data_IF_690551182079
#
_entry.id   IF_690551182079
#
_cell.length_a   1.000
_cell.length_b   1.000
_cell.length_c   1.000
_cell.angle_alpha   90.00
_cell.angle_beta   90.00
_cell.angle_gamma   90.00
#
_symmetry.space_group_name_H-M   'P 1'
#
loop_
_entity.id
_entity.type
_entity.pdbx_description
1 polymer ?
#
# COMPACT_ATOMS: atom_id res chain seq x y z
N UNK A 1 1.72 -41.40 9.75
CA UNK A 1 1.80 -40.41 10.33
C UNK A 1 3.20 -40.25 10.50
N UNK A 2 4.02 -39.20 9.51
CA UNK A 2 5.60 -39.20 10.11
C UNK A 2 5.87 -38.35 9.19
N UNK A 3 5.89 -37.53 8.44
CA UNK A 3 6.08 -36.57 7.51
C UNK A 3 6.05 -34.80 7.92
N UNK A 4 5.05 -34.39 8.41
CA UNK A 4 5.02 -33.27 9.01
C UNK A 4 5.89 -32.39 10.37
N UNK A 5 6.85 -33.42 10.90
CA UNK A 5 7.23 -33.21 12.13
C UNK A 5 8.74 -33.15 11.49
N UNK A 6 9.48 -34.00 10.49
CA UNK A 6 10.50 -33.68 9.70
C UNK A 6 10.88 -32.11 9.42
N UNK A 7 9.54 -31.26 8.51
CA UNK A 7 9.53 -30.08 8.00
C UNK A 7 9.88 -28.95 9.14
N UNK A 8 9.33 -29.51 10.34
CA UNK A 8 9.46 -28.76 11.40
C UNK A 8 10.91 -28.47 12.26
N UNK A 9 11.49 -29.42 12.03
CA UNK A 9 12.83 -29.45 12.78
C UNK A 9 14.19 -28.88 11.65
N UNK A 10 13.38 -28.26 10.18
CA UNK A 10 14.43 -27.62 9.63
C UNK A 10 14.76 -26.28 9.51
N UNK A 11 13.20 -25.59 9.46
CA UNK A 11 12.35 -24.18 9.37
C UNK A 11 13.00 -23.47 10.94
N UNK A 12 14.10 -23.95 11.56
CA UNK A 12 14.21 -23.40 12.82
C UNK A 12 13.26 -21.65 13.08
N UNK A 13 12.46 -22.18 14.32
CA UNK A 13 11.63 -21.40 14.99
C UNK A 13 12.18 -20.02 14.53
N UNK A 14 11.16 -19.68 13.48
CA UNK A 14 10.62 -18.38 12.95
C UNK A 14 10.57 -17.58 14.06
N UNK A 15 11.42 -16.53 14.77
CA UNK A 15 11.54 -15.28 15.26
C UNK A 15 10.68 -14.37 14.74
N UNK A 16 9.57 -14.05 15.45
CA UNK A 16 8.29 -13.06 15.49
C UNK A 16 9.21 -12.04 14.50
N UNK A 17 9.16 -11.90 12.72
CA UNK A 17 9.56 -10.34 12.40
C UNK A 17 8.67 -9.29 12.67
N UNK A 18 8.85 -8.24 13.67
CA UNK A 18 8.40 -7.35 13.59
C UNK A 18 6.81 -7.22 13.13
N UNK A 19 5.86 -7.31 13.65
CA UNK A 19 4.13 -7.43 13.44
C UNK A 19 4.49 -6.04 13.02
N UNK A 20 4.53 -5.22 11.49
CA UNK A 20 3.81 -3.92 11.02
C UNK A 20 2.60 -4.20 11.25
N UNK A 21 2.24 -3.08 12.35
CA UNK A 21 0.72 -2.49 12.82
C UNK A 21 0.42 -1.51 11.62
N UNK A 22 0.26 -1.98 10.98
CA UNK A 22 -0.30 -1.26 9.68
C UNK A 22 -1.73 -0.44 10.31
N UNK A 23 -1.72 0.94 10.43
CA UNK A 23 -3.19 1.21 10.92
C UNK A 23 -4.08 1.42 10.15
N UNK A 24 -5.33 0.63 10.05
CA UNK A 24 -6.31 0.47 9.55
C UNK A 24 -7.34 1.84 9.37
N UNK A 25 -7.11 2.82 8.05
CA UNK A 25 -7.44 3.68 7.92
C UNK A 25 -8.92 3.90 7.35
N UNK A 26 -9.97 3.49 8.71
CA UNK A 26 -11.38 2.83 7.98
C UNK A 26 -12.51 4.61 8.47
N UNK A 27 -11.97 5.76 8.55
CA UNK A 27 -12.74 6.86 8.87
C UNK A 27 -12.15 7.98 7.80
N UNK A 28 -11.66 8.40 7.03
CA UNK A 28 -11.17 8.94 6.27
C UNK A 28 -11.69 8.79 4.52
N UNK A 29 -11.15 7.61 3.80
CA UNK A 29 -11.61 6.59 3.14
C UNK A 29 -13.10 6.63 3.32
N UNK A 30 -13.92 7.18 2.92
CA UNK A 30 -15.29 7.00 3.47
C UNK A 30 -16.72 6.54 1.92
N UNK A 31 -16.03 6.84 0.65
CA UNK A 31 -16.36 6.47 -0.43
C UNK A 31 -15.14 5.82 -1.38
N UNK A 32 -15.85 5.34 -2.83
CA UNK A 32 -15.12 4.68 -3.53
C UNK A 32 -14.18 6.26 -4.64
N UNK A 33 -14.84 7.58 -4.17
CA UNK A 33 -14.41 8.58 -4.83
C UNK A 33 -12.84 8.92 -3.89
N UNK A 34 -12.83 8.68 -2.75
CA UNK A 34 -12.11 9.25 -2.08
C UNK A 34 -10.94 8.23 -1.90
N UNK A 35 -10.99 6.66 -2.23
CA UNK A 35 -10.43 5.71 -2.81
C UNK A 35 -9.69 5.99 -3.76
N UNK A 36 -10.12 6.17 -5.02
CA UNK A 36 -9.73 6.31 -5.79
C UNK A 36 -8.90 7.88 -6.24
N UNK A 37 -8.95 8.65 -5.73
CA UNK A 37 -7.94 9.87 -4.92
C UNK A 37 -6.74 9.27 -4.44
N UNK A 38 -7.34 8.65 -3.57
CA UNK A 38 -6.36 8.13 -2.83
C UNK A 38 -5.10 7.33 -3.82
N UNK A 39 -5.67 6.47 -4.36
CA UNK A 39 -4.81 5.50 -5.37
C UNK A 39 -4.13 6.26 -6.63
N UNK A 40 -4.87 7.19 -6.53
CA UNK A 40 -4.33 8.80 -7.89
C UNK A 40 -2.97 9.22 -7.38
N UNK A 41 -3.32 9.98 -6.04
CA UNK A 41 -2.19 10.58 -5.25
C UNK A 41 -0.76 9.70 -5.32
N UNK A 42 -1.29 8.38 -4.89
CA UNK A 42 -0.28 7.50 -4.54
C UNK A 42 0.75 7.08 -5.90
N UNK A 43 -0.13 7.09 -7.21
CA UNK A 43 0.36 6.45 -8.19
C UNK A 43 1.44 7.45 -8.68
N UNK A 44 0.82 8.45 -8.52
CA UNK A 44 1.91 9.72 -9.53
C UNK A 44 3.15 9.79 -8.29
N UNK A 45 2.95 9.19 -7.12
CA UNK A 45 4.32 9.87 -6.32
C UNK A 45 5.06 8.39 -6.49
N UNK A 46 4.57 7.38 -6.34
CA UNK A 46 5.29 6.27 -7.08
C UNK A 46 5.65 6.29 -8.39
N UNK A 47 5.41 7.17 -9.38
CA UNK A 47 6.03 7.13 -10.74
C UNK A 47 7.16 8.35 -10.48
N UNK A 48 7.30 9.19 -9.68
CA UNK A 48 8.51 10.21 -9.21
C UNK A 48 9.36 9.54 -8.42
N UNK A 49 8.89 8.53 -7.57
CA UNK A 49 10.06 7.91 -7.17
C UNK A 49 10.49 6.90 -8.12
N UNK A 50 9.92 6.12 -8.91
CA UNK A 50 10.91 5.34 -9.76
C UNK A 50 11.50 6.19 -10.61
N UNK A 51 11.44 7.39 -10.90
CA UNK A 51 12.28 7.90 -11.88
C UNK A 51 13.05 8.70 -11.29
N UNK A 52 13.14 9.04 -9.98
CA UNK A 52 14.74 9.21 -9.48
C UNK A 52 15.13 8.22 -8.90
N UNK A 53 14.66 6.72 -8.82
CA UNK A 53 15.29 5.96 -8.49
C UNK A 53 16.17 5.52 -10.06
N UNK A 54 15.66 5.88 -10.98
CA UNK A 54 16.16 5.23 -12.40
C UNK A 54 17.28 6.30 -12.97
N UNK A 55 16.68 7.67 -12.50
CA UNK A 55 17.91 8.67 -12.47
C UNK A 55 19.00 7.96 -11.86
N UNK A 56 18.97 8.03 -10.59
CA UNK A 56 20.09 7.61 -9.32
C UNK A 56 21.17 6.57 -10.10
N UNK A 57 20.22 5.27 -10.83
CA UNK A 57 20.92 4.24 -11.15
C UNK A 57 21.78 4.24 -12.53
N UNK A 58 21.12 4.79 -13.70
CA UNK A 58 21.39 4.63 -15.25
C UNK A 58 22.06 6.62 -15.70
N UNK A 59 21.91 7.05 -14.43
CA UNK A 59 22.88 8.61 -15.08
C UNK A 59 24.25 8.25 -14.51
N UNK A 60 25.25 7.81 -15.65
CA UNK A 60 26.48 7.61 -15.34
C UNK A 60 27.29 8.96 -14.45
N UNK A 61 26.80 10.43 -15.15
CA UNK A 61 27.46 11.57 -14.87
C UNK A 61 27.04 11.94 -13.48
N UNK A 62 26.11 11.81 -12.74
CA UNK A 62 25.79 11.85 -11.23
C UNK A 62 27.12 11.43 -10.85
N UNK A 63 27.18 12.90 -9.53
CA UNK A 63 28.31 13.10 -8.80
C UNK A 63 27.06 12.36 -7.44
N UNK A 64 28.01 12.27 -6.42
CA UNK A 64 27.52 11.68 -4.97
C UNK A 64 27.02 12.76 -3.85
N UNK A 65 26.85 13.75 -4.52
CA UNK A 65 26.25 14.69 -3.75
C UNK A 65 24.94 14.68 -4.61
N UNK A 66 24.74 14.70 -5.62
CA UNK A 66 23.39 14.50 -7.03
C UNK A 66 22.77 13.41 -6.28
N UNK A 67 23.58 12.38 -6.02
CA UNK A 67 22.68 11.01 -5.80
C UNK A 67 22.25 10.98 -4.12
N UNK A 68 23.07 11.57 -3.34
CA UNK A 68 22.39 12.21 -2.32
C UNK A 68 21.23 12.72 -2.12
N UNK A 69 20.90 13.92 -3.34
CA UNK A 69 20.11 14.66 -3.16
C UNK A 69 18.54 13.74 -4.09
N UNK A 70 18.91 12.87 -4.66
CA UNK A 70 17.58 11.89 -5.22
C UNK A 70 17.56 11.64 -4.04
N UNK A 71 18.35 10.73 -3.52
CA UNK A 71 18.07 9.91 -1.94
C UNK A 71 17.19 10.56 -1.21
N UNK A 72 17.56 11.57 -0.97
CA UNK A 72 16.55 12.74 -0.28
C UNK A 72 15.65 13.15 -0.32
N UNK A 73 15.67 13.58 -1.83
CA UNK A 73 14.19 13.82 -3.10
C UNK A 73 12.88 12.83 -2.79
N UNK A 74 13.68 11.71 -2.54
CA UNK A 74 12.82 10.07 -2.89
C UNK A 74 12.59 9.76 -1.23
N UNK A 75 13.18 10.26 -0.26
CA UNK A 75 12.34 10.19 1.11
C UNK A 75 11.58 11.49 1.25
N UNK A 76 11.47 12.08 1.09
CA UNK A 76 10.65 13.67 0.94
C UNK A 76 9.22 12.82 0.24
N UNK A 77 9.58 12.97 -1.12
CA UNK A 77 7.96 11.96 -1.52
C UNK A 77 7.27 11.58 -1.13
N UNK A 78 7.90 10.41 -0.16
CA UNK A 78 7.61 9.06 0.46
C UNK A 78 6.90 10.02 1.62
N UNK A 79 7.36 10.84 2.65
CA UNK A 79 6.96 11.44 3.93
C UNK A 79 5.60 12.49 3.36
N UNK A 80 5.91 12.84 2.38
CA UNK A 80 4.74 14.25 1.90
C UNK A 80 3.48 13.31 1.12
N UNK A 81 3.79 12.60 0.83
CA UNK A 81 2.87 11.23 0.28
C UNK A 81 1.40 11.14 1.01
N UNK A 82 0.60 12.04 1.24
CA UNK A 82 -0.77 12.24 2.05
C UNK A 82 -1.92 12.82 1.15
N UNK A 83 -2.96 11.93 1.46
CA UNK A 83 -4.23 12.39 0.67
C UNK A 83 -5.32 12.66 2.24
N UNK A 84 -6.03 13.99 2.31
CA UNK A 84 -6.70 14.43 3.35
C UNK A 84 -6.19 14.30 4.63
N UNK A 85 -4.97 14.63 4.58
CA UNK A 85 -4.11 15.21 5.96
C UNK A 85 -3.77 13.48 6.30
N UNK A 86 -3.94 12.86 5.88
CA UNK A 86 -3.30 11.34 6.11
C UNK A 86 -2.23 10.69 5.21
N UNK A 87 -0.88 9.68 5.86
CA UNK A 87 -0.30 9.57 5.18
C UNK A 87 -0.61 8.30 4.39
N UNK A 88 -0.51 8.03 2.84
CA UNK A 88 -0.54 6.97 2.11
C UNK A 88 0.00 5.92 2.85
N UNK A 89 1.75 5.90 2.53
CA UNK A 89 2.34 5.24 2.83
C UNK A 89 2.92 4.41 4.66
N UNK A 90 2.61 3.10 4.48
CA UNK A 90 2.75 2.53 5.72
C UNK A 90 1.12 2.11 6.56
N UNK A 91 0.01 2.57 5.94
CA UNK A 91 -0.75 2.14 5.91
C UNK A 91 -2.14 1.14 4.79
N UNK A 92 -3.44 0.78 5.72
CA UNK A 92 -4.06 0.48 4.47
C UNK A 92 -5.42 0.96 4.57
N UNK A 93 -5.54 0.96 2.88
CA UNK A 93 -7.24 1.82 2.43
C UNK A 93 -7.96 0.58 2.06
N UNK A 94 -9.28 1.15 2.21
CA UNK A 94 -10.28 -0.10 2.14
C UNK A 94 -11.54 0.53 1.76
N UNK A 95 -12.19 0.19 0.88
CA UNK A 95 -13.66 0.62 0.37
C UNK A 95 -14.65 -0.42 0.14
N UNK A 96 -15.79 -0.15 0.05
CA UNK A 96 -16.61 -0.96 -0.58
C UNK A 96 -17.35 -0.20 -1.76
N UNK A 97 -17.39 -1.22 -3.14
CA UNK A 97 -17.93 -0.36 -4.31
C UNK A 97 -18.98 -1.41 -4.51
N UNK A 98 -20.33 -0.96 -4.50
CA UNK A 98 -21.41 -2.03 -5.02
C UNK A 98 -21.29 -2.86 -3.67
N UNK A 99 -20.94 -4.49 -3.95
CA UNK A 99 -21.26 -5.66 -3.21
C UNK A 99 -19.49 -5.82 -3.38
N UNK A 100 -18.75 -5.35 -3.77
CA UNK A 100 -17.30 -5.61 -3.98
C UNK A 100 -16.29 -4.81 -2.72
N UNK A 101 -15.73 -5.66 -2.32
CA UNK A 101 -14.32 -5.29 -1.33
C UNK A 101 -13.09 -4.71 -2.08
N UNK A 102 -12.85 -3.52 -1.68
CA UNK A 102 -11.26 -3.36 -2.07
C UNK A 102 -10.65 -3.32 -1.24
N UNK A 103 -9.39 -3.41 -0.87
CA UNK A 103 -8.38 -3.43 -0.06
C UNK A 103 -6.79 -3.02 -0.87
N UNK A 104 -6.19 -2.36 -0.20
CA UNK A 104 -5.18 -1.89 -0.63
C UNK A 104 -4.12 -1.28 0.18
N UNK A 105 -2.46 -1.48 0.11
CA UNK A 105 -1.79 -2.06 1.17
C UNK A 105 -0.17 -1.36 0.53
N UNK A 106 0.55 -0.10 1.22
CA UNK A 106 1.83 -0.16 0.99
C UNK A 106 2.82 0.27 2.01
N UNK A 107 3.72 -0.02 1.99
CA UNK A 107 5.20 0.17 2.83
C UNK A 107 5.79 0.78 2.31
N UNK A 108 7.13 1.28 2.97
CA UNK A 108 7.29 2.35 2.36
C UNK A 108 8.83 1.72 1.74
N UNK A 109 8.74 2.14 0.70
CA UNK A 109 9.73 1.04 -0.60
C UNK A 109 11.46 1.34 0.05
N UNK A 110 11.83 2.23 0.94
CA UNK A 110 13.01 2.74 1.09
C UNK A 110 13.38 1.46 2.33
N UNK A 111 12.44 0.91 3.10
CA UNK A 111 12.81 -0.08 4.37
C UNK A 111 13.44 -1.09 3.36
N UNK A 112 13.38 -1.77 2.15
CA UNK A 112 13.95 -2.38 1.70
C UNK A 112 14.77 -2.66 0.96
N UNK A 113 15.90 -1.41 1.08
CA UNK A 113 17.02 -0.64 0.28
C UNK A 113 18.08 -1.82 0.59
N UNK A 114 18.44 -1.97 1.85
CA UNK A 114 19.50 -3.06 2.46
C UNK A 114 19.45 -4.46 2.07
N UNK A 115 17.95 -4.78 1.79
CA UNK A 115 18.01 -6.05 1.25
C UNK A 115 18.22 -6.56 -0.30
N UNK A 116 17.26 -5.57 -0.87
CA UNK A 116 16.54 -5.40 -2.23
C UNK A 116 17.82 -4.22 -3.23
N UNK A 117 18.18 -3.79 -2.76
CA UNK A 117 19.06 -2.74 -3.38
C UNK A 117 18.01 -2.20 -3.82
N UNK A 118 18.19 -0.77 -5.11
CA UNK A 118 17.29 0.38 -5.73
C UNK A 118 16.39 -0.76 -7.09
N UNK A 119 17.34 -1.54 -7.98
CA UNK A 119 16.34 -2.30 -8.38
C UNK A 119 15.53 -3.24 -8.09
N UNK A 120 15.25 -3.69 -6.53
CA UNK A 120 14.02 -4.49 -6.12
C UNK A 120 13.53 -3.64 -5.49
N UNK A 121 13.86 -2.51 -5.30
CA UNK A 121 12.90 -1.30 -5.08
C UNK A 121 11.90 -1.09 -6.25
N UNK A 122 12.72 -0.97 -7.36
CA UNK A 122 11.66 -0.76 -8.90
C UNK A 122 10.58 -1.43 -9.34
N UNK A 123 11.34 -2.45 -8.73
CA UNK A 123 9.92 -3.90 -9.21
C UNK A 123 8.92 -3.84 -8.59
N UNK A 124 9.32 -3.75 -7.09
CA UNK A 124 8.56 -3.43 -5.85
C UNK A 124 7.08 -2.11 -6.39
N UNK A 125 8.22 -1.34 -6.84
CA UNK A 125 7.29 -0.09 -7.00
C UNK A 125 6.11 -0.69 -8.70
N UNK A 126 6.98 -1.38 -9.38
CA UNK A 126 6.18 -1.48 -10.27
C UNK A 126 4.90 -2.70 -10.31
N UNK A 127 4.69 -3.30 -9.64
CA UNK A 127 4.30 -4.22 -8.94
C UNK A 127 2.86 -3.48 -8.43
N UNK A 128 3.28 -2.77 -7.24
CA UNK A 128 2.17 -1.84 -7.01
C UNK A 128 1.46 -0.58 -7.53
N UNK A 129 2.21 -0.12 -8.80
CA UNK A 129 1.56 0.57 -9.65
C UNK A 129 0.58 -0.36 -10.95
N UNK A 130 0.60 -1.67 -10.75
CA UNK A 130 0.01 -2.74 -11.78
C UNK A 130 -1.22 -2.93 -10.74
N UNK A 131 -1.05 -3.14 -9.71
CA UNK A 131 -2.46 -3.38 -8.51
C UNK A 131 -2.68 -2.34 -8.60
N UNK A 132 -2.88 -1.02 -7.94
CA UNK A 132 -2.96 -0.02 -8.74
C UNK A 132 -4.04 0.51 -9.93
N UNK A 133 -3.55 0.03 -11.31
CA UNK A 133 -4.29 0.12 -12.36
C UNK A 133 -5.39 -0.94 -12.45
N UNK A 134 -5.05 -1.82 -12.18
CA UNK A 134 -6.09 -3.05 -11.53
C UNK A 134 -7.26 -2.80 -10.99
N UNK A 135 -7.04 -2.34 -9.94
CA UNK A 135 -8.24 -1.34 -8.89
C UNK A 135 -9.13 -0.44 -9.47
N UNK A 136 -7.94 0.62 -9.69
CA UNK A 136 -9.11 1.71 -10.58
C UNK A 136 -9.96 0.91 -12.05
N UNK A 137 -9.18 0.10 -12.77
CA UNK A 137 -9.91 -0.47 -13.95
C UNK A 137 -11.35 -1.02 -13.25
N UNK A 138 -10.98 -1.99 -12.36
CA UNK A 138 -12.07 -2.73 -11.59
C UNK A 138 -12.97 -1.74 -11.61
N UNK A 139 -12.82 -1.00 -10.35
CA UNK A 139 -14.08 0.23 -9.86
C UNK A 139 -14.43 0.82 -11.04
N UNK A 140 -13.85 1.75 -12.16
CA UNK A 140 -14.49 2.47 -13.20
C UNK A 140 -15.25 1.68 -13.75
N UNK A 141 -15.02 0.12 -13.90
CA UNK A 141 -16.01 -0.69 -14.75
C UNK A 141 -17.64 -0.71 -13.61
N UNK A 142 -17.67 -0.79 -12.47
CA UNK A 142 -18.39 -1.07 -11.43
C UNK A 142 -19.05 0.61 -11.16
N UNK A 143 -18.23 1.20 -11.10
CA UNK A 143 -18.98 3.06 -11.85
C UNK A 143 -19.89 2.81 -13.06
N UNK A 144 -19.32 2.34 -13.77
CA UNK A 144 -19.89 2.58 -15.51
C UNK A 144 -20.88 1.77 -15.60
N UNK A 145 -20.78 0.14 -14.74
CA UNK A 145 -22.48 -0.62 -15.15
C UNK A 145 -23.58 -0.13 -13.99
N UNK A 146 -23.29 0.79 -13.10
CA UNK A 146 -23.92 1.06 -12.21
C UNK A 146 -24.46 0.58 -11.02
N UNK A 147 -23.33 -0.60 -10.89
CA UNK A 147 -23.77 -1.84 -9.69
C UNK A 147 -23.56 -0.91 -8.45
N UNK A 148 -22.98 0.66 -8.25
CA UNK A 148 -22.78 1.25 -7.13
C UNK A 148 -24.47 1.47 -6.43
N UNK A 149 -24.68 0.41 -5.77
CA UNK A 149 -26.18 0.74 -4.06
C UNK A 149 -25.56 1.87 -3.28
N UNK A 150 -25.32 3.38 -3.87
CA UNK A 150 -24.72 4.16 -2.71
C UNK A 150 -25.51 4.28 -1.48
N UNK A 151 -26.35 3.28 -0.78
CA UNK A 151 -27.48 3.31 0.10
C UNK A 151 -27.10 1.81 0.82
N UNK A 152 -25.79 1.91 1.58
CA UNK A 152 -25.94 0.86 2.84
C UNK A 152 -25.69 2.17 4.12
N UNK A 153 -26.81 2.23 4.68
CA UNK A 153 -26.97 2.73 5.76
C UNK A 153 -25.66 2.10 6.68
N UNK A 154 -24.91 2.96 6.96
CA UNK A 154 -23.68 2.37 8.13
C UNK A 154 -24.41 1.82 9.27
N UNK A 155 -24.55 0.34 9.00
CA UNK A 155 -25.20 -0.76 10.22
C UNK A 155 -23.80 -0.48 11.19
N UNK A 156 -24.66 1.06 12.29
CA UNK A 156 -23.95 0.76 13.91
C UNK A 156 -23.88 -0.37 14.84
N UNK A 157 -23.76 -1.71 13.81
CA UNK A 157 -23.95 -2.48 14.96
C UNK A 157 -22.39 -2.52 15.31
N UNK A 158 -22.27 -1.48 15.73
CA UNK A 158 -20.80 -1.85 16.97
C UNK A 158 -21.27 -2.99 17.80
N UNK A 159 -20.43 -4.23 17.22
CA UNK A 159 -20.80 -5.02 18.23
C UNK A 159 -20.65 -5.11 19.17
N UNK A 160 -21.54 -5.23 20.36
CA UNK A 160 -21.59 -4.81 21.35
C UNK A 160 -21.38 -6.06 22.70
N UNK A 161 -19.72 -6.13 22.53
CA UNK A 161 -18.72 -7.31 23.09
C UNK A 161 -19.29 -7.38 24.51
N UNK A 162 -20.17 -6.34 25.13
CA UNK A 162 -20.64 -6.26 26.67
C UNK A 162 -21.48 -7.76 26.72
N UNK A 163 -22.19 -8.18 26.03
CA UNK A 163 -23.11 -9.26 26.07
C UNK A 163 -22.50 -10.91 26.06
N UNK A 164 -21.37 -11.02 26.12
CA UNK A 164 -20.30 -12.49 25.78
C UNK A 164 -19.47 -12.81 27.11
N UNK A 165 -20.19 -11.90 28.28
CA UNK A 165 -19.96 -12.67 29.63
C UNK A 165 -20.70 -12.44 30.95
N UNK A 166 -21.71 -12.68 30.18
CA UNK A 166 -23.07 -12.88 30.86
C UNK A 166 -23.60 -14.72 30.90
#
# INVERSE_FOLDING_TARGET
>A
MNGLNTLKKHLGEVKEMSRFEAKQICSQINDANDFIGALQVLDLTLKKVSQNIDQRLNSNELDDIQKRTLDANTSTLIQNCSFMGTALFGNIFNVYAGEQFFEFEITNPLLMLENNGYEGILSYIEDKRDEIKTILSQLANIIATGSINNNKPYDTQTANFKNLFR
#
